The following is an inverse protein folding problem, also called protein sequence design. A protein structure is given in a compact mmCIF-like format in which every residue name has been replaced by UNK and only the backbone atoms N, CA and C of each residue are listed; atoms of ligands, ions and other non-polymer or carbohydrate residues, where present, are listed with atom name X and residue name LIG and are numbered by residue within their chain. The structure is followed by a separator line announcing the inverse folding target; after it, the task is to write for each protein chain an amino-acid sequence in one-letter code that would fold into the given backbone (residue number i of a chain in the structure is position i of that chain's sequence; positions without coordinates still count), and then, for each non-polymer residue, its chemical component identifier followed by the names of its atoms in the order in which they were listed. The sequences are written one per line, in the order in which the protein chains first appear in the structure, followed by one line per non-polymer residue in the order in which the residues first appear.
data_IF_641403496725
#
_entry.id   IF_641403496725
#
_cell.length_a   1.000
_cell.length_b   1.000
_cell.length_c   1.000
_cell.angle_alpha   90.00
_cell.angle_beta   90.00
_cell.angle_gamma   90.00
#
_symmetry.space_group_name_H-M   'P 1'
#
loop_
_entity.id
_entity.type
_entity.pdbx_description
1 polymer ?
#
# COMPACT_ATOMS: atom_id res chain seq x y z
N UNK A 1 -13.50 5.42 -13.37
CA UNK A 1 -13.29 6.63 -12.37
C UNK A 1 -11.34 6.77 -11.93
N UNK A 2 -10.88 7.44 -12.45
CA UNK A 2 -9.18 7.18 -12.74
C UNK A 2 -8.28 8.07 -11.64
N UNK A 3 -9.07 8.86 -11.04
CA UNK A 3 -8.57 10.13 -10.10
C UNK A 3 -7.31 8.88 -8.71
N UNK A 4 -7.81 7.92 -8.14
CA UNK A 4 -6.82 7.34 -7.52
C UNK A 4 -5.44 6.79 -8.44
N UNK A 5 -5.42 6.60 -9.78
CA UNK A 5 -4.24 5.38 -10.41
C UNK A 5 -2.95 6.79 -10.00
N UNK A 6 -3.10 7.77 -9.77
CA UNK A 6 -1.54 8.43 -9.91
C UNK A 6 -0.98 7.81 -8.36
N UNK A 7 -1.90 7.36 -7.38
CA UNK A 7 -1.24 6.56 -6.12
C UNK A 7 -0.88 5.30 -6.52
N UNK A 8 -0.73 4.49 -7.69
CA UNK A 8 -0.35 3.20 -8.12
C UNK A 8 1.04 3.31 -8.85
N UNK A 9 1.58 4.33 -9.13
CA UNK A 9 2.85 4.00 -9.57
C UNK A 9 3.74 4.90 -8.79
N UNK A 10 5.14 4.27 -9.05
CA UNK A 10 6.60 4.41 -8.31
C UNK A 10 6.68 5.87 -8.19
N UNK A 11 6.31 6.53 -9.26
CA UNK A 11 6.52 7.85 -9.38
C UNK A 11 5.78 8.63 -8.18
N UNK A 12 5.03 8.06 -7.15
CA UNK A 12 4.47 8.68 -6.73
C UNK A 12 5.35 9.51 -5.44
N UNK A 13 4.83 10.49 -4.91
CA UNK A 13 5.70 11.53 -3.72
C UNK A 13 4.90 10.89 -2.43
N UNK A 14 6.22 11.15 -1.54
CA UNK A 14 5.36 11.07 0.07
C UNK A 14 4.23 11.85 0.34
N UNK A 15 4.49 13.05 -0.32
CA UNK A 15 3.42 14.03 0.34
C UNK A 15 2.20 13.80 -0.81
N UNK A 16 2.59 13.07 -1.75
CA UNK A 16 0.99 12.94 -2.63
C UNK A 16 0.28 11.70 -1.61
N UNK A 17 1.20 10.88 -0.89
CA UNK A 17 0.39 9.57 -0.25
C UNK A 17 -0.12 10.44 0.88
N UNK A 18 0.78 11.43 1.77
CA UNK A 18 0.50 12.21 2.92
C UNK A 18 -0.94 13.53 3.11
N UNK A 19 -0.62 13.96 1.59
CA UNK A 19 -1.57 15.18 1.48
C UNK A 19 -3.75 14.53 0.94
N UNK A 20 -3.95 15.50 0.74
CA UNK A 20 -4.95 15.71 0.12
C UNK A 20 -5.36 14.58 -0.59
N UNK A 21 -4.74 14.00 -1.34
CA UNK A 21 -5.15 12.94 -2.61
C UNK A 21 -4.71 11.85 -1.99
N UNK A 22 -3.89 11.29 -1.01
CA UNK A 22 -3.73 10.10 -0.15
C UNK A 22 -5.24 10.43 1.05
N UNK A 23 -5.38 11.15 1.30
CA UNK A 23 -6.68 11.47 2.65
C UNK A 23 -7.87 10.83 1.28
N UNK A 24 -8.06 11.50 0.24
CA UNK A 24 -9.58 11.16 -0.56
C UNK A 24 -9.44 9.77 -1.18
N UNK A 25 -8.12 9.10 -0.89
CA UNK A 25 -8.77 7.75 -1.68
C UNK A 25 -7.94 6.53 -0.58
N UNK A 26 -8.07 7.25 0.71
CA UNK A 26 -7.98 5.89 1.86
C UNK A 26 -8.66 5.24 1.77
N UNK A 27 -9.96 4.60 1.28
CA UNK A 27 -10.70 3.87 0.75
C UNK A 27 -10.14 2.63 -0.25
N UNK A 28 -8.93 3.04 -1.12
CA UNK A 28 -8.54 2.03 -2.01
C UNK A 28 -6.67 1.97 -0.91
N UNK A 29 -6.82 1.88 -0.19
CA UNK A 29 -5.05 1.54 0.39
C UNK A 29 -4.93 0.20 0.07
N UNK A 30 -6.03 -0.72 0.20
CA UNK A 30 -5.77 -2.13 -0.04
C UNK A 30 -4.98 -2.42 -1.52
N UNK A 31 -6.02 -1.67 -2.25
CA UNK A 31 -5.67 -1.62 -3.68
C UNK A 31 -4.02 -1.13 -4.07
N UNK A 32 -3.89 0.11 -3.98
CA UNK A 32 -2.72 0.68 -3.55
C UNK A 32 -1.55 -0.20 -3.09
N UNK A 33 -1.79 -0.78 -1.89
CA UNK A 33 -0.75 -1.48 -1.37
C UNK A 33 -0.33 -2.86 -2.16
N UNK A 34 -0.91 -3.44 -2.48
CA UNK A 34 -1.13 -4.56 -3.42
C UNK A 34 -0.47 -4.17 -4.28
N UNK A 35 -0.51 -3.26 -5.20
CA UNK A 35 0.04 -2.69 -6.81
C UNK A 35 1.38 -2.64 -6.50
N UNK A 36 1.34 -1.52 -5.34
CA UNK A 36 3.05 -1.31 -4.96
C UNK A 36 3.62 -2.30 -4.44
N UNK A 37 3.22 -3.21 -4.25
CA UNK A 37 4.26 -4.57 -3.51
C UNK A 37 4.22 -5.57 -4.79
N UNK A 38 4.26 -4.90 -6.17
CA UNK A 38 3.78 -5.87 -7.39
C UNK A 38 3.68 -7.08 -7.10
N UNK A 39 2.95 -7.52 -6.24
CA UNK A 39 2.66 -9.15 -6.08
C UNK A 39 3.72 -9.89 -5.30
N UNK A 40 4.41 -9.24 -4.74
CA UNK A 40 5.39 -9.61 -4.31
C UNK A 40 5.36 -9.52 -2.40
N UNK A 41 6.20 -10.99 -2.07
CA UNK A 41 6.49 -10.58 -0.54
C UNK A 41 7.53 -10.14 -0.07
N UNK A 42 7.44 -8.53 0.41
CA UNK A 42 8.97 -8.42 0.86
C UNK A 42 9.47 -8.26 2.31
N UNK A 43 8.54 -9.32 3.13
CA UNK A 43 8.81 -8.98 4.41
C UNK A 43 10.51 -9.54 4.72
N UNK A 44 11.05 -10.14 4.26
CA UNK A 44 12.39 -10.41 4.82
C UNK A 44 13.15 -9.13 4.49
N UNK A 45 12.79 -8.08 3.06
CA UNK A 45 13.82 -7.22 3.30
C UNK A 45 13.14 -6.08 4.14
N UNK A 46 12.10 -5.91 4.44
CA UNK A 46 11.51 -4.97 6.01
C UNK A 46 11.88 -5.53 6.92
N UNK A 47 11.99 -6.54 7.14
CA UNK A 47 12.83 -7.57 8.63
C UNK A 47 13.66 -6.57 8.89
N UNK A 48 14.88 -6.77 8.00
CA UNK A 48 16.53 -6.07 8.05
C UNK A 48 16.12 -5.09 7.60
N UNK A 49 15.51 -4.28 7.08
CA UNK A 49 15.30 -2.85 7.38
C UNK A 49 14.82 -2.01 8.83
N UNK A 50 14.55 -3.28 9.46
CA UNK A 50 13.64 -2.46 11.20
C UNK A 50 12.25 -2.22 11.14
N UNK A 51 11.64 -2.27 9.98
CA UNK A 51 10.07 -2.23 9.74
C UNK A 51 9.52 -2.78 10.79
N UNK A 52 8.64 -2.07 11.61
CA UNK A 52 7.77 -2.84 12.98
C UNK A 52 7.17 -4.15 12.33
N UNK A 53 6.97 -5.00 13.32
CA UNK A 53 6.15 -6.20 12.97
C UNK A 53 4.82 -5.87 12.38
N UNK A 54 3.97 -5.06 13.01
CA UNK A 54 2.58 -4.91 12.97
C UNK A 54 2.75 -3.99 11.26
N UNK A 55 3.59 -3.65 10.61
CA UNK A 55 3.43 -2.81 9.32
C UNK A 55 4.82 -3.61 8.19
N UNK A 56 4.40 -5.50 9.01
CA UNK A 56 5.11 -6.09 8.05
C UNK A 56 4.07 -6.77 6.27
N UNK A 57 2.62 -6.29 7.01
CA UNK A 57 1.37 -6.25 5.91
C UNK A 57 2.26 -5.50 5.08
N UNK A 58 2.00 -4.32 5.34
CA UNK A 58 2.66 -3.71 4.04
C UNK A 58 3.30 -3.49 3.24
N UNK A 59 4.59 -4.54 3.54
CA UNK A 59 5.94 -5.10 2.87
C UNK A 59 5.21 -5.88 1.75
N UNK A 60 4.15 -7.17 2.64
CA UNK A 60 3.52 -7.83 1.56
C UNK A 60 2.62 -7.13 0.42
N UNK A 61 2.39 -5.96 0.81
CA UNK A 61 1.47 -5.30 0.16
C UNK A 61 -0.51 -5.99 0.50
N UNK A 62 -0.12 -6.41 1.93
CA UNK A 62 -1.55 -7.27 2.00
C UNK A 62 -2.12 -6.49 3.42
N UNK A 63 -3.09 -5.44 2.88
CA UNK A 63 -3.38 -4.33 4.05
C UNK A 63 -5.21 -4.21 3.90
N UNK A 64 -5.58 -5.45 4.50
CA UNK A 64 -6.94 -5.72 4.53
C UNK A 64 -7.48 -4.53 5.40
N UNK A 65 -7.52 -3.28 4.83
CA UNK A 65 -8.43 -2.12 5.26
C UNK A 65 -10.24 -2.58 4.89
N UNK A 66 -10.95 -2.45 5.64
CA UNK A 66 -12.31 -2.52 5.28
C UNK A 66 -12.92 -1.44 5.86
N UNK A 67 -12.61 -0.24 6.49
CA UNK A 67 -13.22 0.90 7.17
C UNK A 67 -12.43 1.66 7.69
N UNK A 68 -13.02 2.83 7.62
CA UNK A 68 -11.73 4.11 8.69
C UNK A 68 -10.52 3.40 9.49
N UNK A 69 -11.44 2.82 10.68
CA UNK A 69 -10.91 2.66 12.08
C UNK A 69 -9.49 1.62 11.52
N UNK A 70 -9.97 0.91 10.54
CA UNK A 70 -8.81 0.00 10.31
C UNK A 70 -7.77 0.16 9.54
N UNK A 71 -8.01 1.61 8.86
CA UNK A 71 -6.73 2.36 8.36
C UNK A 71 -6.03 2.82 9.13
N UNK A 72 -6.64 3.27 10.31
CA UNK A 72 -6.18 4.12 11.06
C UNK A 72 -4.54 3.61 12.22
N UNK A 73 -5.18 1.87 12.07
CA UNK A 73 -3.88 1.14 12.88
C UNK A 73 -2.73 1.34 11.97
N UNK A 74 -2.77 1.72 10.76
CA UNK A 74 -1.53 1.45 9.92
C UNK A 74 -1.18 3.12 10.07
N UNK A 75 -1.57 4.65 10.50
CA UNK A 75 -0.95 5.31 10.46
C UNK A 75 0.53 5.17 11.22
N UNK A 76 1.12 4.56 11.88
CA UNK A 76 1.95 4.11 12.51
C UNK A 76 3.11 3.76 11.36
N UNK A 77 2.83 3.16 10.49
CA UNK A 77 3.26 2.47 9.81
C UNK A 77 4.06 3.74 8.77
N UNK A 78 3.20 4.79 8.34
CA UNK A 78 4.17 5.75 8.21
C UNK A 78 5.52 6.26 8.39
N UNK A 79 6.07 6.31 9.73
CA UNK A 79 7.51 6.16 10.02
C UNK A 79 8.49 5.35 9.19
N UNK A 80 7.86 4.03 8.73
CA UNK A 80 8.49 3.09 8.01
C UNK A 80 8.64 2.80 6.76
N UNK A 81 7.78 4.17 6.06
CA UNK A 81 7.01 4.71 4.14
C UNK A 81 8.34 4.05 3.56
N UNK A 82 9.33 5.34 3.76
CA UNK A 82 10.47 5.07 3.36
C UNK A 82 11.33 3.75 3.00
N UNK A 83 11.43 3.04 4.25
CA UNK A 83 12.06 1.53 3.94
C UNK A 83 11.21 0.28 3.74
N UNK A 84 10.09 0.48 3.67
CA UNK A 84 8.47 -0.19 2.81
C UNK A 84 8.53 0.08 0.97
N UNK A 85 8.75 1.08 1.09
CA UNK A 85 9.28 1.61 -0.85
C UNK A 85 10.42 1.31 -1.24
N UNK A 86 11.40 1.49 -0.54
CA UNK A 86 12.45 1.06 -0.96
C UNK A 86 12.80 -0.41 -1.15
N UNK A 87 12.41 -1.78 -0.22
CA UNK A 87 11.66 -2.44 -0.51
C UNK A 87 11.18 -3.22 -1.49
N UNK A 88 10.03 -2.41 -1.91
CA UNK A 88 9.29 -2.87 -2.76
C UNK A 88 10.07 -2.25 -4.19
N UNK A 89 10.67 -1.34 -4.43
CA UNK A 89 11.48 -0.99 -5.84
C UNK A 89 12.58 -1.71 -6.04
N UNK A 90 13.01 -2.37 -4.80
CA UNK A 90 14.70 -3.40 -4.76
C UNK A 90 13.50 -4.63 -5.51
N UNK A 91 12.62 -4.79 -5.41
CA UNK A 91 11.91 -6.40 -5.91
C UNK A 91 11.55 -6.71 -7.03
N UNK A 92 11.73 -5.19 -7.85
CA UNK A 92 10.48 -5.13 -9.33
C UNK A 92 11.31 -5.62 -10.32
N UNK A 93 10.30 -6.14 -10.79
CA UNK A 93 10.48 -7.29 -11.95
C UNK A 93 10.46 -6.03 -13.56
N UNK A 94 10.96 -6.63 -14.25
CA UNK A 94 11.24 -6.07 -15.70
C UNK A 94 9.23 -6.07 -16.85
N UNK A 95 8.78 -6.96 -15.79
CA UNK A 95 6.95 -7.18 -15.89
C UNK A 95 6.28 -7.16 -15.03
N UNK A 96 5.13 -6.34 -14.94
CA UNK A 96 4.28 -5.97 -13.18
C UNK A 96 3.65 -7.44 -13.42
N UNK A 97 3.76 -8.02 -11.79
CA UNK A 97 3.48 -9.27 -11.44
C UNK A 97 1.83 -9.41 -11.35
N UNK A 98 1.31 -7.96 -10.91
CA UNK A 98 -0.27 -7.59 -10.57
C UNK A 98 -1.07 -8.77 -10.88
N UNK A 99 -1.70 -9.18 -10.51
CA UNK A 99 -3.07 -10.16 -11.10
C UNK A 99 -3.73 -8.94 -11.09
N UNK A 100 -4.61 -8.49 -12.87
CA UNK A 100 -5.49 -7.70 -13.24
C UNK A 100 -7.12 -8.39 -12.45
N UNK A 101 -7.26 -9.23 -12.36
CA UNK A 101 -8.10 -9.24 -11.77
C UNK A 101 -8.60 -9.65 -10.50
N UNK A 102 -7.34 -9.47 -9.42
CA UNK A 102 -7.19 -9.17 -8.22
C UNK A 102 -7.97 -7.87 -7.72
N UNK A 103 -8.60 -8.67 -6.69
CA UNK A 103 -10.00 -7.50 -5.78
C UNK A 103 -9.70 -7.08 -4.60
N UNK A 104 -9.68 -6.27 -3.83
CA UNK A 104 -9.99 -6.19 -2.48
C UNK A 104 -10.23 -7.28 -1.38
N UNK A 105 -10.31 -7.36 -0.55
CA UNK A 105 -10.93 -8.87 0.24
C UNK A 105 -12.70 -7.78 0.80
N UNK A 106 -12.71 -6.28 0.74
CA UNK A 106 -13.51 -6.08 1.00
C UNK A 106 -14.14 -4.84 0.42
N UNK A 107 -15.06 -4.80 -0.57
CA UNK A 107 -15.14 -3.32 -0.76
C UNK A 107 -15.84 -2.14 0.09
N UNK A 108 -14.96 -1.19 0.18
CA UNK A 108 -15.39 -0.31 1.43
C UNK A 108 -16.80 -0.03 0.81
N UNK A 109 -17.82 -0.38 1.51
CA UNK A 109 -19.54 -0.43 1.58
C UNK A 109 -19.28 1.54 1.73
N UNK A 110 -19.09 2.56 0.67
CA UNK A 110 -19.90 3.73 1.06
C UNK A 110 -20.96 3.63 1.91
N UNK A 111 -21.47 3.05 2.41
CA UNK A 111 -22.97 3.10 3.41
C UNK A 111 -22.45 4.46 4.11
N UNK A 112 -22.67 5.72 3.68
CA UNK A 112 -23.85 6.66 4.23
C UNK A 112 -24.15 7.79 3.32
#
# INVERSE_FOLDING_TARGET
MGFCLPLCGYNTTIDELSGSLGFKCVSQLTTWAYCAADANDNIDCCQRKGVASDCLSFCKGDVPTCDIQSIFSYQPCLKDIKAIIQCHVENLGAHPRFDPKWTARCDWDASD
#
